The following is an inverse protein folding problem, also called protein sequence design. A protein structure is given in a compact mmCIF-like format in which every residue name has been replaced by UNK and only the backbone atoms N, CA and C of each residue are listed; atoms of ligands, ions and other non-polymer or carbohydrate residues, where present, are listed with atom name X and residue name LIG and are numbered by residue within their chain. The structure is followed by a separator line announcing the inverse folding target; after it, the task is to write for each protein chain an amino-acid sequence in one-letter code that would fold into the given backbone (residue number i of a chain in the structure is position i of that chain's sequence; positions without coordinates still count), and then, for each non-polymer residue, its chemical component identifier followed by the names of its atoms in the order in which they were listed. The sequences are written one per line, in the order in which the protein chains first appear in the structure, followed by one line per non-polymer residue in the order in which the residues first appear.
data_IF_371430529472
#
_entry.id   IF_371430529472
#
_cell.length_a   1.000
_cell.length_b   1.000
_cell.length_c   1.000
_cell.angle_alpha   90.00
_cell.angle_beta   90.00
_cell.angle_gamma   90.00
#
_symmetry.space_group_name_H-M   'P 1'
#
loop_
_entity.id
_entity.type
_entity.pdbx_description
1 polymer ?
#
# COMPACT_ATOMS: atom_id res chain seq x y z
N UNK A 1 -4.60 4.51 39.69
CA UNK A 1 -5.69 5.34 39.79
C UNK A 1 -4.33 6.45 38.83
N UNK A 2 -4.83 6.08 37.59
CA UNK A 2 -3.71 7.33 36.67
C UNK A 2 -4.36 8.40 36.93
N UNK A 3 -3.84 9.90 37.09
CA UNK A 3 -4.22 11.26 37.48
C UNK A 3 -4.01 11.16 35.57
N UNK A 4 -4.60 11.66 34.97
CA UNK A 4 -5.39 12.31 33.64
C UNK A 4 -5.07 13.99 34.32
N UNK A 5 -4.08 14.05 33.22
CA UNK A 5 -3.27 16.02 33.68
C UNK A 5 -3.95 15.91 32.13
N UNK A 6 -5.00 16.38 31.54
CA UNK A 6 -5.81 16.89 30.41
C UNK A 6 -6.33 18.53 30.92
N UNK A 7 -4.85 19.55 30.94
CA UNK A 7 -5.54 20.78 30.71
C UNK A 7 -4.54 21.65 30.60
N UNK A 8 -3.10 21.75 31.08
CA UNK A 8 -1.97 22.58 31.24
C UNK A 8 -1.55 23.17 29.74
N UNK A 9 -1.52 22.19 29.03
CA UNK A 9 -1.13 22.39 27.37
C UNK A 9 -2.22 22.91 26.38
N UNK A 10 -3.36 22.35 26.69
CA UNK A 10 -4.57 22.71 26.05
C UNK A 10 -4.77 24.47 26.53
N UNK A 11 -4.41 24.99 27.55
CA UNK A 11 -4.48 26.25 27.73
C UNK A 11 -3.20 27.12 27.11
N UNK A 12 -2.22 26.16 26.54
CA UNK A 12 -1.48 26.98 26.17
C UNK A 12 -1.52 27.11 24.99
N UNK A 13 -1.83 26.22 24.04
CA UNK A 13 -2.04 26.66 22.80
C UNK A 13 -3.16 27.39 22.22
N UNK A 14 -4.03 27.67 23.14
CA UNK A 14 -5.05 29.05 22.65
C UNK A 14 -4.40 30.96 23.41
N UNK A 15 -3.17 30.78 23.90
CA UNK A 15 -2.55 31.79 23.91
C UNK A 15 -1.94 32.77 22.61
N UNK A 16 -2.64 33.78 22.49
CA UNK A 16 -2.61 34.79 21.07
C UNK A 16 -0.58 35.20 20.75
N UNK A 17 0.27 35.08 21.83
CA UNK A 17 1.29 34.78 21.33
C UNK A 17 1.71 33.75 21.24
N UNK A 18 1.67 33.24 21.51
CA UNK A 18 2.39 31.33 20.87
C UNK A 18 1.65 31.22 19.06
N UNK A 19 0.33 31.38 19.12
CA UNK A 19 -0.30 31.47 17.91
C UNK A 19 0.30 32.16 16.99
N UNK A 20 0.56 33.88 17.25
CA UNK A 20 1.34 34.66 16.32
C UNK A 20 3.04 34.38 15.84
N UNK A 21 3.43 33.50 16.83
CA UNK A 21 4.68 33.33 16.80
C UNK A 21 4.54 31.97 15.81
N UNK A 22 4.10 30.92 15.69
CA UNK A 22 3.53 29.87 14.85
C UNK A 22 3.15 30.27 13.41
N UNK A 23 2.76 31.31 13.63
CA UNK A 23 1.85 31.48 12.20
C UNK A 23 3.20 33.11 11.41
N UNK A 24 3.48 33.42 12.02
CA UNK A 24 5.36 33.72 11.96
C UNK A 24 6.12 32.95 11.08
N UNK A 25 6.41 32.23 11.94
CA UNK A 25 7.31 30.93 11.47
C UNK A 25 6.43 30.47 9.91
N UNK A 26 5.41 29.94 10.21
CA UNK A 26 4.76 29.59 8.72
C UNK A 26 4.77 30.29 7.54
N UNK A 27 4.59 31.54 7.92
CA UNK A 27 4.16 32.48 6.48
C UNK A 27 5.61 32.34 6.14
N UNK A 28 6.91 32.62 6.99
CA UNK A 28 8.21 33.07 6.56
C UNK A 28 8.64 31.78 5.32
N UNK A 29 8.34 30.41 6.32
CA UNK A 29 8.68 28.88 5.55
C UNK A 29 7.89 28.70 4.41
N UNK A 30 6.50 29.15 4.31
CA UNK A 30 5.69 29.09 3.06
C UNK A 30 5.79 30.18 2.01
N UNK A 31 6.67 31.03 2.40
CA UNK A 31 7.04 32.16 1.27
C UNK A 31 7.40 31.30 -0.23
N UNK A 32 6.92 31.84 -1.23
CA UNK A 32 7.50 31.10 -2.36
C UNK A 32 6.96 29.20 -3.04
N UNK A 33 6.22 28.73 -1.81
CA UNK A 33 5.71 27.84 -1.93
C UNK A 33 4.63 27.41 -1.85
N UNK A 34 4.02 26.27 -2.78
CA UNK A 34 2.46 26.38 -3.02
C UNK A 34 1.47 25.96 -1.93
N UNK A 35 1.66 25.78 -0.70
CA UNK A 35 1.81 25.46 0.77
C UNK A 35 0.93 26.90 1.02
N UNK A 36 -0.53 26.80 1.60
CA UNK A 36 -0.67 27.44 2.69
C UNK A 36 0.20 27.82 4.09
N UNK A 37 -0.02 28.91 4.29
CA UNK A 37 0.47 29.50 5.57
C UNK A 37 -0.32 28.84 6.69
N UNK A 38 -1.75 28.78 6.74
CA UNK A 38 -2.46 28.45 7.47
C UNK A 38 -2.48 26.84 7.92
N UNK A 39 -2.30 25.90 6.48
CA UNK A 39 -1.89 24.84 6.60
C UNK A 39 -0.65 24.24 7.02
N UNK A 40 0.28 25.14 7.21
CA UNK A 40 1.34 24.94 7.58
C UNK A 40 1.69 25.38 9.02
N UNK A 41 0.68 26.22 9.56
CA UNK A 41 0.38 26.57 11.04
C UNK A 41 -0.39 25.40 11.35
N UNK A 42 -1.44 24.87 11.05
CA UNK A 42 -2.10 24.02 11.73
C UNK A 42 -1.45 22.27 11.47
N UNK A 43 -0.50 22.50 10.48
CA UNK A 43 0.22 21.29 10.79
C UNK A 43 1.26 21.29 11.83
N UNK A 44 2.21 22.87 11.95
CA UNK A 44 2.45 23.23 13.23
C UNK A 44 2.03 22.48 14.58
N UNK A 45 0.34 23.31 14.31
CA UNK A 45 -0.21 22.74 15.67
C UNK A 45 -0.23 21.15 16.00
N UNK A 46 -0.86 20.41 15.20
CA UNK A 46 -1.05 19.11 14.99
C UNK A 46 0.07 18.77 15.85
N UNK A 47 1.47 18.80 15.12
CA UNK A 47 2.57 18.33 15.40
C UNK A 47 3.30 18.56 17.13
N UNK A 48 3.14 19.78 17.45
CA UNK A 48 3.17 20.28 18.55
C UNK A 48 2.65 19.21 19.52
N UNK A 49 1.50 19.43 19.35
CA UNK A 49 0.19 18.29 20.10
C UNK A 49 0.36 16.77 20.37
N UNK A 50 0.57 16.39 19.62
CA UNK A 50 0.88 14.87 19.25
C UNK A 50 2.47 15.21 19.74
N UNK A 51 3.78 15.89 20.37
CA UNK A 51 4.69 15.69 20.78
C UNK A 51 4.58 15.53 21.98
N UNK A 52 3.53 16.52 22.57
CA UNK A 52 2.99 16.49 23.89
C UNK A 52 2.64 15.74 24.30
N UNK A 53 1.56 14.87 23.19
CA UNK A 53 0.76 13.69 23.78
C UNK A 53 1.76 12.14 24.53
N UNK A 54 3.07 12.41 23.49
CA UNK A 54 3.65 11.26 23.50
C UNK A 54 4.96 11.20 24.37
N UNK A 55 4.50 12.38 25.23
CA UNK A 55 5.88 12.95 26.60
C UNK A 55 7.27 13.42 25.89
N UNK A 56 7.33 13.81 24.64
CA UNK A 56 8.42 14.30 24.02
C UNK A 56 9.23 15.62 24.73
N UNK A 57 8.06 16.24 25.14
CA UNK A 57 8.62 16.93 26.26
C UNK A 57 8.39 17.13 27.96
N UNK A 58 10.10 17.22 28.41
CA UNK A 58 9.65 16.60 29.83
C UNK A 58 8.79 18.02 30.61
N UNK A 59 8.39 17.60 31.77
CA UNK A 59 7.82 18.71 32.78
C UNK A 59 8.57 19.97 33.01
N UNK A 60 8.65 20.81 32.44
CA UNK A 60 8.91 21.67 32.68
C UNK A 60 8.34 23.52 32.51
N UNK A 61 9.07 24.55 32.70
CA UNK A 61 8.54 25.93 32.84
C UNK A 61 7.38 26.45 31.59
N UNK A 62 7.25 27.25 31.62
CA UNK A 62 6.23 27.80 30.41
C UNK A 62 7.20 28.31 29.11
N UNK A 63 8.45 29.34 29.37
CA UNK A 63 8.86 29.36 28.13
C UNK A 63 9.90 28.65 27.75
N UNK A 64 10.14 27.54 28.42
CA UNK A 64 10.87 26.44 27.74
C UNK A 64 9.64 25.68 27.14
N UNK A 65 8.56 25.27 27.22
CA UNK A 65 7.62 25.02 26.37
C UNK A 65 7.48 25.92 25.52
N UNK A 66 7.39 27.36 25.20
CA UNK A 66 7.50 27.87 23.83
C UNK A 66 8.55 27.98 23.45
N UNK A 67 9.53 27.68 23.80
CA UNK A 67 10.88 27.76 22.71
C UNK A 67 10.63 26.28 22.20
N UNK A 68 10.38 25.12 23.16
CA UNK A 68 10.37 23.59 22.36
C UNK A 68 9.39 23.64 21.61
N UNK A 69 8.13 24.04 21.47
CA UNK A 69 7.12 23.90 20.86
C UNK A 69 7.39 25.06 19.76
N UNK A 70 7.94 26.05 19.31
CA UNK A 70 8.20 26.99 18.39
C UNK A 70 9.22 26.26 17.45
N UNK A 71 10.38 25.56 18.13
CA UNK A 71 11.70 24.23 17.67
C UNK A 71 10.79 23.48 16.66
N UNK A 72 9.81 22.62 17.89
CA UNK A 72 8.93 21.69 16.61
C UNK A 72 8.20 21.66 15.79
N UNK A 73 7.43 22.85 15.77
CA UNK A 73 6.61 23.47 14.38
C UNK A 73 7.49 23.88 13.50
N UNK A 74 8.19 24.69 13.94
CA UNK A 74 9.49 25.33 12.66
C UNK A 74 9.78 24.06 11.64
N UNK A 75 9.71 22.48 12.43
CA UNK A 75 10.73 21.44 11.66
C UNK A 75 9.39 20.96 11.14
N UNK A 76 8.29 21.26 11.64
CA UNK A 76 6.87 20.05 10.81
C UNK A 76 7.18 20.98 9.62
N UNK A 77 6.67 22.25 9.74
CA UNK A 77 6.45 23.33 8.65
C UNK A 77 8.06 22.95 7.23
N UNK A 78 9.16 23.54 7.71
CA UNK A 78 10.06 22.65 7.09
C UNK A 78 9.88 21.42 6.52
N UNK A 79 9.99 20.41 6.73
CA UNK A 79 9.48 18.99 6.75
C UNK A 79 8.12 19.05 5.70
N UNK A 80 6.99 19.38 6.09
CA UNK A 80 5.97 19.65 4.90
C UNK A 80 6.58 20.36 3.73
N UNK A 81 7.26 21.50 3.77
CA UNK A 81 7.25 22.07 2.94
C UNK A 81 8.67 21.30 1.68
N UNK A 82 9.03 21.16 2.14
CA UNK A 82 10.16 20.05 1.60
C UNK A 82 9.56 18.89 1.11
N UNK A 83 9.01 17.90 1.30
CA UNK A 83 7.59 16.73 1.45
C UNK A 83 7.22 17.66 -0.31
N UNK A 84 6.63 18.77 0.05
CA UNK A 84 5.57 18.99 -0.88
C UNK A 84 6.82 19.55 -2.43
N UNK A 85 8.11 20.20 -2.06
CA UNK A 85 8.78 20.01 -2.85
C UNK A 85 9.35 18.73 -3.91
N UNK A 86 9.36 17.65 -2.92
CA UNK A 86 9.68 16.21 -3.59
C UNK A 86 8.86 15.83 -4.14
N UNK A 87 7.43 16.23 -4.26
CA UNK A 87 5.89 16.18 -5.19
C UNK A 87 6.53 16.37 -6.35
N UNK A 88 7.43 15.50 -7.29
CA UNK A 88 7.50 16.21 -9.02
C UNK A 88 5.78 15.69 -9.37
N UNK A 89 4.99 16.27 -8.67
CA UNK A 89 2.97 16.11 -9.70
C UNK A 89 2.90 18.08 -10.49
N UNK A 90 2.92 17.42 -12.08
CA UNK A 90 2.78 18.49 -12.83
C UNK A 90 1.21 18.70 -12.55
N UNK A 91 0.88 19.91 -12.63
CA UNK A 91 -0.94 20.19 -13.18
C UNK A 91 -1.66 19.27 -14.16
N UNK A 92 -2.52 18.69 -14.26
CA UNK A 92 -3.29 18.20 -15.12
C UNK A 92 -3.91 19.14 -15.85
N UNK A 93 -4.29 19.93 -15.18
CA UNK A 93 -5.16 21.28 -16.06
C UNK A 93 -3.79 22.61 -16.38
N UNK A 94 -2.93 21.90 -16.38
CA UNK A 94 -1.75 23.04 -17.07
C UNK A 94 -1.77 22.48 -18.73
N UNK A 95 -1.87 23.62 -19.15
CA UNK A 95 -2.31 23.67 -20.91
C UNK A 95 -0.99 23.43 -21.53
N UNK A 96 -0.70 22.58 -22.54
CA UNK A 96 0.28 22.45 -23.38
C UNK A 96 0.67 23.61 -24.48
N UNK A 97 1.60 23.66 -24.43
CA UNK A 97 2.09 25.05 -25.40
C UNK A 97 2.09 25.01 -26.75
N UNK A 98 0.83 25.83 -27.35
CA UNK A 98 0.46 25.57 -29.10
C UNK A 98 0.21 24.73 -29.29
N UNK A 99 -1.31 24.32 -28.15
CA UNK A 99 -2.16 23.64 -28.26
C UNK A 99 -3.57 23.88 -27.16
N UNK A 100 -4.68 23.66 -27.54
CA UNK A 100 -5.90 24.66 -26.66
C UNK A 100 -6.11 23.29 -25.15
N UNK A 101 -5.35 22.45 -25.42
CA UNK A 101 -5.64 20.95 -24.83
C UNK A 101 -4.79 20.89 -23.20
N UNK A 102 -5.45 20.75 -22.45
CA UNK A 102 -4.57 20.48 -21.64
C UNK A 102 -4.12 19.28 -21.00
N UNK A 103 -2.75 19.36 -20.57
CA UNK A 103 -2.26 17.79 -19.61
C UNK A 103 -3.62 16.51 -19.82
N UNK A 104 -4.40 16.70 -18.92
CA UNK A 104 -5.37 15.53 -18.71
C UNK A 104 -5.94 15.28 -20.07
N UNK A 105 -6.14 16.26 -20.83
CA UNK A 105 -6.56 15.75 -22.13
C UNK A 105 -5.76 14.74 -23.17
N UNK A 106 -4.43 14.87 -22.84
CA UNK A 106 -3.83 13.82 -23.26
C UNK A 106 -3.16 12.60 -22.83
N UNK A 107 -3.79 12.49 -21.25
CA UNK A 107 -3.53 11.23 -21.05
C UNK A 107 -4.65 10.31 -21.63
N UNK A 108 -3.44 9.28 -22.16
CA UNK A 108 -4.35 8.17 -22.49
C UNK A 108 -4.80 7.44 -21.06
N UNK A 109 -6.44 6.73 -21.76
CA UNK A 109 -6.51 5.60 -20.88
C UNK A 109 -5.84 4.28 -20.98
N UNK A 110 -5.23 3.32 -19.75
CA UNK A 110 -4.71 2.31 -20.35
C UNK A 110 -5.19 0.87 -20.72
N UNK A 111 -6.87 1.29 -20.31
CA UNK A 111 -8.08 0.70 -21.18
C UNK A 111 -7.56 -0.15 -22.11
N UNK A 112 -7.10 -1.04 -22.30
CA UNK A 112 -7.10 -2.18 -23.43
C UNK A 112 -8.26 -3.34 -23.80
N UNK A 113 -8.82 -2.78 -24.71
CA UNK A 113 -10.19 -3.54 -25.04
C UNK A 113 -10.59 -4.83 -25.17
N UNK A 114 -8.90 -5.09 -26.40
CA UNK A 114 -8.70 -6.45 -26.45
C UNK A 114 -8.21 -7.37 -25.71
N UNK A 115 -7.08 -7.20 -24.75
CA UNK A 115 -6.98 -7.76 -23.77
C UNK A 115 -7.96 -8.36 -22.67
N UNK A 116 -9.06 -7.27 -22.49
CA UNK A 116 -10.41 -7.44 -21.74
C UNK A 116 -11.02 -8.56 -22.43
N UNK A 117 -11.08 -8.30 -23.41
CA UNK A 117 -11.70 -9.32 -23.87
C UNK A 117 -10.97 -10.48 -24.19
N UNK A 118 -9.81 -10.79 -24.19
CA UNK A 118 -9.05 -11.95 -24.24
C UNK A 118 -9.27 -12.66 -23.08
N UNK A 119 -8.95 -12.24 -21.88
CA UNK A 119 -9.28 -12.44 -20.41
C UNK A 119 -10.10 -12.56 -20.03
N UNK A 120 -11.23 -12.28 -20.38
CA UNK A 120 -12.77 -12.79 -20.38
C UNK A 120 -12.83 -14.36 -21.14
N UNK A 121 -12.62 -14.53 -22.43
CA UNK A 121 -13.17 -16.11 -22.73
C UNK A 121 -11.71 -16.62 -22.34
N UNK A 122 -10.57 -15.80 -21.88
CA UNK A 122 -9.80 -17.45 -20.89
C UNK A 122 -10.15 -17.70 -19.82
N UNK A 123 -10.67 -16.77 -19.00
CA UNK A 123 -11.69 -16.98 -17.91
C UNK A 123 -13.19 -17.83 -17.92
N UNK A 124 -14.00 -17.81 -19.11
CA UNK A 124 -14.73 -18.33 -19.16
C UNK A 124 -14.21 -20.37 -19.34
N UNK A 125 -13.00 -20.47 -20.47
CA UNK A 125 -12.48 -21.37 -20.30
C UNK A 125 -12.15 -22.38 -19.13
N UNK A 126 -11.40 -21.44 -18.35
CA UNK A 126 -10.90 -21.56 -17.22
C UNK A 126 -11.98 -22.61 -16.45
N UNK A 127 -13.19 -21.65 -15.71
CA UNK A 127 -14.06 -21.87 -15.25
C UNK A 127 -14.77 -23.34 -15.79
N UNK A 128 -14.89 -23.47 -17.02
CA UNK A 128 -15.52 -24.94 -17.95
C UNK A 128 -14.64 -26.22 -17.61
N UNK A 129 -13.14 -26.01 -17.48
CA UNK A 129 -11.67 -26.65 -17.36
C UNK A 129 -12.18 -27.30 -15.87
N UNK A 130 -12.30 -26.14 -14.71
CA UNK A 130 -12.44 -26.59 -13.48
C UNK A 130 -13.48 -27.75 -13.29
N UNK A 131 -14.84 -26.92 -14.34
CA UNK A 131 -16.05 -28.04 -14.10
C UNK A 131 -15.65 -29.48 -14.65
N UNK A 132 -15.42 -29.57 -15.61
CA UNK A 132 -14.69 -30.72 -16.47
C UNK A 132 -13.85 -31.32 -15.26
N UNK A 133 -12.85 -30.99 -14.69
CA UNK A 133 -11.94 -32.16 -13.66
C UNK A 133 -13.08 -31.93 -12.17
N UNK A 134 -13.74 -31.67 -12.01
CA UNK A 134 -14.59 -31.97 -10.90
C UNK A 134 -15.62 -33.32 -11.58
N UNK A 135 -15.77 -33.24 -12.90
CA UNK A 135 -16.58 -34.66 -12.68
C UNK A 135 -15.44 -35.32 -12.82
N UNK A 136 -14.59 -35.27 -13.42
CA UNK A 136 -13.37 -36.29 -13.72
C UNK A 136 -12.80 -36.89 -12.35
N UNK A 137 -12.46 -35.79 -11.02
CA UNK A 137 -11.93 -36.14 -10.17
C UNK A 137 -12.62 -35.26 -8.96
N UNK A 138 -14.02 -36.24 -8.55
CA UNK A 138 -14.86 -35.79 -7.34
C UNK A 138 -14.48 -35.95 -6.24
N UNK A 139 -13.85 -36.73 -5.52
CA UNK A 139 -13.05 -36.61 -4.32
C UNK A 139 -12.15 -35.28 -4.03
N UNK A 140 -11.60 -34.66 -5.09
CA UNK A 140 -10.93 -33.50 -5.07
C UNK A 140 -11.59 -31.88 -4.63
N UNK A 141 -12.49 -32.22 -5.18
CA UNK A 141 -13.28 -30.78 -4.81
C UNK A 141 -12.86 -29.49 -5.32
N UNK A 142 -12.60 -30.01 -6.29
CA UNK A 142 -11.58 -28.68 -6.99
C UNK A 142 -12.57 -27.35 -7.30
N UNK A 143 -13.93 -27.88 -7.95
CA UNK A 143 -14.72 -26.39 -7.95
C UNK A 143 -15.06 -25.68 -6.28
N UNK A 144 -15.24 -26.39 -5.35
CA UNK A 144 -15.46 -25.60 -3.84
C UNK A 144 -13.91 -25.02 -3.51
N UNK A 145 -12.91 -25.51 -4.01
CA UNK A 145 -11.48 -24.90 -3.89
C UNK A 145 -10.89 -24.27 -4.64
N UNK A 146 -11.30 -23.74 -5.71
CA UNK A 146 -11.48 -22.49 -6.48
C UNK A 146 -12.45 -21.44 -5.82
N UNK A 147 -13.92 -21.61 -5.95
CA UNK A 147 -14.61 -20.97 -5.13
C UNK A 147 -14.16 -20.48 -3.84
N UNK A 148 -13.40 -21.19 -2.79
CA UNK A 148 -13.02 -20.90 -1.56
C UNK A 148 -11.91 -19.58 -1.43
N UNK A 149 -10.71 -19.74 -2.50
CA UNK A 149 -9.72 -19.24 -2.88
C UNK A 149 -10.11 -17.74 -3.78
N UNK A 150 -11.45 -17.66 -4.65
CA UNK A 150 -11.71 -16.58 -5.39
C UNK A 150 -12.57 -15.70 -4.26
N UNK A 151 -13.01 -16.21 -2.92
CA UNK A 151 -13.75 -15.41 -1.50
C UNK A 151 -12.30 -15.20 -1.29
N UNK A 152 -11.16 -15.19 -0.98
CA UNK A 152 -10.10 -14.89 -0.11
C UNK A 152 -10.04 -15.75 1.03
N UNK A 153 -10.47 -17.10 1.06
CA UNK A 153 -10.08 -17.87 2.12
C UNK A 153 -8.55 -18.01 2.15
N UNK A 154 -8.46 -18.54 3.32
CA UNK A 154 -6.86 -19.16 3.45
C UNK A 154 -6.82 -20.40 3.15
N UNK A 155 -5.60 -21.34 2.74
CA UNK A 155 -5.54 -22.90 2.50
C UNK A 155 -5.73 -23.50 4.42
N UNK A 156 -5.57 -22.83 5.22
CA UNK A 156 -5.56 -23.57 6.39
C UNK A 156 -7.33 -23.24 6.15
N UNK A 157 -8.01 -22.65 6.40
CA UNK A 157 -9.52 -22.54 6.64
C UNK A 157 -9.88 -23.36 5.86
N UNK A 158 -9.82 -23.29 4.35
CA UNK A 158 -10.25 -24.30 3.57
C UNK A 158 -9.63 -25.85 3.57
N UNK A 159 -8.75 -26.11 4.68
CA UNK A 159 -8.80 -27.32 5.06
C UNK A 159 -9.39 -27.84 6.19
N UNK A 160 -9.69 -26.96 7.18
CA UNK A 160 -10.58 -27.13 8.21
C UNK A 160 -12.22 -27.52 7.88
N UNK A 161 -12.31 -26.88 6.61
CA UNK A 161 -13.56 -27.34 5.79
C UNK A 161 -14.17 -28.40 4.86
N UNK A 162 -12.51 -28.72 4.85
CA UNK A 162 -12.52 -30.31 3.78
C UNK A 162 -12.21 -31.55 4.93
N UNK A 163 -11.65 -31.15 6.08
CA UNK A 163 -11.62 -32.04 6.89
C UNK A 163 -10.59 -32.91 6.21
N UNK A 164 -9.43 -32.05 5.51
CA UNK A 164 -7.78 -32.29 5.29
C UNK A 164 -6.74 -31.80 6.06
N UNK A 165 -5.48 -31.94 5.81
CA UNK A 165 -4.29 -31.27 6.19
C UNK A 165 -4.39 -29.96 5.21
N UNK A 166 -3.88 -28.85 5.53
CA UNK A 166 -3.46 -27.65 4.78
C UNK A 166 -2.50 -28.13 3.94
N UNK A 167 -1.40 -28.97 4.00
CA UNK A 167 -0.17 -29.96 2.85
C UNK A 167 -1.20 -30.25 1.85
N UNK A 168 -2.35 -30.85 2.02
CA UNK A 168 -2.96 -31.55 1.21
C UNK A 168 -3.75 -30.73 0.22
N UNK A 169 -4.26 -29.06 1.04
CA UNK A 169 -5.26 -28.53 -0.06
C UNK A 169 -3.90 -27.48 -0.76
N UNK A 170 -3.16 -27.73 -0.39
CA UNK A 170 -1.34 -26.70 -1.28
C UNK A 170 -1.41 -27.46 -2.22
N UNK A 171 -1.21 -29.17 -2.24
CA UNK A 171 -0.85 -29.52 -3.16
C UNK A 171 -2.12 -30.28 -4.71
N UNK A 172 -3.39 -29.69 -3.71
CA UNK A 172 -4.53 -30.11 -4.64
C UNK A 172 -4.54 -27.95 -5.43
N UNK A 173 -4.24 -27.65 -4.99
CA UNK A 173 -4.17 -26.23 -5.68
C UNK A 173 -2.89 -26.30 -6.52
N UNK A 174 -1.94 -26.59 -6.49
CA UNK A 174 -0.56 -26.63 -7.68
C UNK A 174 -1.40 -27.87 -8.41
N UNK A 175 -1.79 -29.28 -8.32
CA UNK A 175 -2.59 -29.87 -9.56
C UNK A 175 -3.57 -29.24 -9.90
N UNK A 176 -4.17 -28.59 -9.50
CA UNK A 176 -5.58 -27.81 -10.32
C UNK A 176 -4.92 -26.69 -11.17
N UNK A 177 -3.80 -26.03 -10.76
CA UNK A 177 -3.51 -25.38 -11.87
C UNK A 177 -2.60 -26.08 -12.70
N UNK A 178 -2.27 -26.70 -12.51
CA UNK A 178 -1.24 -27.62 -13.82
C UNK A 178 -2.32 -28.19 -14.47
N UNK A 179 -3.63 -28.85 -14.38
CA UNK A 179 -4.44 -29.64 -14.72
C UNK A 179 -5.52 -28.70 -15.55
N UNK A 180 -5.55 -27.62 -14.97
CA UNK A 180 -6.35 -26.25 -15.83
C UNK A 180 -5.80 -25.81 -17.05
N UNK A 181 -4.08 -25.32 -16.48
CA UNK A 181 -3.44 -25.20 -18.00
C UNK A 181 -2.70 -26.47 -18.98
N UNK A 182 -2.84 -27.63 -18.42
CA UNK A 182 -2.63 -28.31 -19.54
C UNK A 182 -4.14 -28.83 -20.79
N UNK A 183 -5.27 -28.46 -20.16
CA UNK A 183 -6.47 -28.48 -20.80
C UNK A 183 -7.12 -27.37 -21.77
N UNK A 184 -6.16 -25.97 -21.29
CA UNK A 184 -5.78 -25.05 -22.05
C UNK A 184 -4.92 -24.98 -23.46
N UNK A 185 -4.17 -25.75 -22.74
CA UNK A 185 -2.98 -25.87 -23.78
C UNK A 185 -2.37 -24.58 -24.13
N UNK A 186 -2.18 -24.65 -22.28
CA UNK A 186 -1.08 -23.18 -22.37
C UNK A 186 0.07 -23.54 -21.66
N UNK A 187 0.38 -25.04 -21.45
CA UNK A 187 1.61 -25.75 -20.76
C UNK A 187 1.97 -26.83 -22.13
N UNK A 188 3.01 -26.55 -22.92
CA UNK A 188 4.10 -27.44 -23.44
C UNK A 188 4.65 -28.05 -22.96
N UNK A 189 4.39 -29.24 -22.16
CA UNK A 189 4.95 -29.95 -20.91
C UNK A 189 6.18 -30.22 -20.72
N UNK A 190 7.21 -29.54 -21.86
CA UNK A 190 8.69 -29.50 -21.76
C UNK A 190 8.98 -28.32 -21.15
N UNK A 191 8.65 -26.84 -20.91
CA UNK A 191 8.63 -25.74 -20.78
C UNK A 191 8.69 -25.88 -18.93
N UNK A 192 7.74 -26.28 -18.24
CA UNK A 192 7.54 -26.66 -17.19
C UNK A 192 8.37 -27.53 -16.46
N UNK A 193 9.05 -28.45 -16.81
CA UNK A 193 10.25 -29.51 -16.59
C UNK A 193 11.47 -28.50 -16.54
N UNK A 194 11.70 -27.75 -17.74
CA UNK A 194 12.50 -27.06 -17.39
C UNK A 194 12.98 -25.92 -16.19
N UNK A 195 11.65 -25.35 -16.45
CA UNK A 195 11.88 -24.75 -15.28
C UNK A 195 11.50 -24.35 -13.59
N UNK A 196 11.54 -25.96 -13.57
CA UNK A 196 11.30 -26.43 -12.29
C UNK A 196 12.72 -27.09 -12.32
N UNK A 197 13.33 -27.62 -13.46
CA UNK A 197 14.93 -28.19 -12.87
C UNK A 197 15.68 -26.82 -12.84
N UNK A 198 15.25 -25.87 -13.37
CA UNK A 198 16.21 -24.61 -13.26
C UNK A 198 15.90 -23.82 -11.97
N UNK A 199 14.88 -23.53 -11.39
CA UNK A 199 14.40 -23.11 -9.70
C UNK A 199 15.28 -24.39 -8.83
N UNK A 200 15.16 -25.51 -9.14
CA UNK A 200 15.89 -26.40 -8.33
C UNK A 200 17.49 -26.33 -8.17
N UNK A 201 18.30 -26.17 -9.27
CA UNK A 201 19.45 -25.97 -9.51
C UNK A 201 20.33 -24.71 -8.79
N UNK A 202 18.81 -23.46 -9.14
CA UNK A 202 19.03 -22.37 -8.65
C UNK A 202 19.61 -22.12 -6.85
N UNK A 203 18.33 -23.05 -6.12
CA UNK A 203 18.38 -23.53 -5.27
C UNK A 203 19.59 -24.06 -4.04
N UNK A 204 20.23 -25.21 -5.07
CA UNK A 204 21.16 -25.72 -4.92
C UNK A 204 22.58 -24.95 -4.82
N UNK A 205 23.13 -23.99 -5.76
CA UNK A 205 23.78 -23.10 -6.09
C UNK A 205 23.95 -22.02 -4.77
N UNK A 206 22.48 -21.49 -4.15
CA UNK A 206 22.42 -20.65 -2.90
C UNK A 206 23.00 -21.38 -2.15
N UNK A 207 22.31 -23.18 -1.91
CA UNK A 207 22.98 -23.71 -0.41
C UNK A 207 24.45 -23.81 -0.61
N UNK A 208 24.90 -24.02 -1.36
CA UNK A 208 26.22 -24.41 -1.63
C UNK A 208 27.31 -22.87 -1.04
N UNK A 209 26.53 -21.78 -1.71
CA UNK A 209 27.35 -20.63 -1.38
C UNK A 209 27.13 -19.68 0.37
N UNK A 210 25.87 -20.25 0.68
CA UNK A 210 26.18 -20.13 2.57
C UNK A 210 27.29 -20.71 3.25
N UNK A 211 27.73 -21.75 2.57
CA UNK A 211 29.01 -22.53 3.83
C UNK A 211 29.92 -22.08 3.28
N UNK A 212 30.82 -20.87 4.14
CA UNK A 212 32.04 -20.04 4.46
C UNK A 212 31.95 -20.15 5.89
#
# INVERSE_FOLDING_TARGET
MSKYIPNLYEALFVTTEYRRTIERIARKHTLGTSISWEDAAQTAYIKVWQSTQVGKFGKQELQQFYHWAAKVAKNAIIDLVRKEKHQNYQSLDQDLPGTDLSLLDTVADDFDLLSAVEFKDLLLRTIEAIKQLEQNYPTRRYLKLWQGLKQGKTESEIATEFGVTQSTISKRKKELCQRVAQMLGLFEAENVKQELQARQLLKERQRSDTRW
#
